data_IF_298397916798
#
_entry.id   IF_298397916798
#
_cell.length_a   1.000
_cell.length_b   1.000
_cell.length_c   1.000
_cell.angle_alpha   90.00
_cell.angle_beta   90.00
_cell.angle_gamma   90.00
#
_symmetry.space_group_name_H-M   'P 1'
#
loop_
_entity.id
_entity.type
_entity.pdbx_description
1 polymer ?
#
# COMPACT_ATOMS: atom_id res chain seq x y z
N UNK A 1 1.39 25.90 -22.56
CA UNK A 1 1.80 24.80 -21.36
C UNK A 1 1.03 24.90 -20.25
N UNK A 2 0.52 25.67 -19.51
CA UNK A 2 0.14 25.80 -18.20
C UNK A 2 -1.59 24.71 -17.80
N UNK A 3 -1.88 25.22 -19.34
CA UNK A 3 -3.57 24.10 -19.14
C UNK A 3 -3.23 22.44 -19.45
N UNK A 4 -2.29 22.12 -19.93
CA UNK A 4 -1.62 20.85 -20.01
C UNK A 4 -1.17 20.40 -18.41
N UNK A 5 -0.12 21.26 -17.93
CA UNK A 5 -0.20 20.52 -16.42
C UNK A 5 -1.31 20.70 -14.96
N UNK A 6 -2.20 21.78 -15.67
CA UNK A 6 -2.97 21.51 -14.57
C UNK A 6 -3.86 20.34 -14.79
N UNK A 7 -4.06 20.15 -16.31
CA UNK A 7 -5.18 18.40 -16.47
C UNK A 7 -3.95 17.52 -15.66
N UNK A 8 -2.86 17.54 -15.66
CA UNK A 8 -1.79 16.37 -15.18
C UNK A 8 -2.71 16.29 -14.13
N UNK A 9 -1.88 17.27 -13.09
CA UNK A 9 -2.56 17.21 -11.94
C UNK A 9 -3.79 16.97 -11.22
N UNK A 10 -4.94 17.30 -12.21
CA UNK A 10 -6.17 16.74 -11.92
C UNK A 10 -6.00 15.32 -12.29
N UNK A 11 -5.63 14.80 -13.15
CA UNK A 11 -5.59 13.13 -13.23
C UNK A 11 -4.53 12.72 -12.36
N UNK A 12 -3.65 12.95 -11.64
CA UNK A 12 -2.31 12.51 -10.52
C UNK A 12 -3.63 12.23 -9.49
N UNK A 13 -4.19 13.48 -9.33
CA UNK A 13 -5.19 13.18 -7.99
C UNK A 13 -6.40 12.23 -8.07
N UNK A 14 -7.19 12.14 -9.58
CA UNK A 14 -7.88 10.86 -9.77
C UNK A 14 -7.22 9.65 -9.48
N UNK A 15 -5.93 9.67 -10.02
CA UNK A 15 -5.47 8.14 -10.08
C UNK A 15 -5.28 7.50 -8.31
N UNK A 16 -4.23 8.60 -7.61
CA UNK A 16 -4.61 8.98 -6.09
C UNK A 16 -5.89 8.38 -5.09
N UNK A 17 -6.71 8.92 -6.04
CA UNK A 17 -8.09 8.50 -5.46
C UNK A 17 -8.85 7.60 -5.51
N UNK A 18 -8.36 6.97 -6.88
CA UNK A 18 -8.75 5.46 -7.00
C UNK A 18 -8.08 4.53 -6.18
N UNK A 19 -6.77 4.73 -6.30
CA UNK A 19 -5.87 3.71 -5.33
C UNK A 19 -6.31 3.62 -3.81
N UNK A 20 -6.52 5.31 -3.69
CA UNK A 20 -7.03 5.07 -2.17
C UNK A 20 -9.05 4.52 -1.67
N UNK A 21 -9.42 4.36 -2.82
CA UNK A 21 -10.71 3.96 -3.11
C UNK A 21 -10.22 2.24 -3.45
N UNK A 22 -9.51 1.53 -4.08
CA UNK A 22 -9.08 0.37 -4.30
C UNK A 22 -9.01 0.08 -2.90
N UNK A 23 -7.66 0.72 -2.38
CA UNK A 23 -7.45 0.18 -1.01
C UNK A 23 -8.28 -0.38 0.33
N UNK A 24 -9.38 0.71 0.14
CA UNK A 24 -10.22 0.18 0.93
C UNK A 24 -11.53 -0.56 0.48
N UNK A 25 -12.21 -0.78 -0.81
CA UNK A 25 -13.04 -2.09 -1.53
C UNK A 25 -11.94 -2.96 -2.03
N UNK A 26 -11.06 -2.72 -1.98
CA UNK A 26 -10.24 -4.45 -2.65
C UNK A 26 -10.21 -5.47 -1.75
N UNK A 27 -10.66 -5.77 -0.45
CA UNK A 27 -10.61 -6.87 -0.02
C UNK A 27 -12.46 -7.71 -0.33
N UNK A 28 -13.07 -6.36 -0.87
CA UNK A 28 -14.65 -7.10 -0.90
C UNK A 28 -14.59 -7.72 -1.95
N UNK A 29 -13.95 -7.29 -2.82
CA UNK A 29 -13.37 -8.23 -4.30
C UNK A 29 -12.54 -9.21 -3.95
N UNK A 30 -12.00 -9.55 -2.88
CA UNK A 30 -11.32 -10.43 -2.53
C UNK A 30 -9.35 -10.42 -2.68
N UNK A 31 -9.01 -9.69 -2.74
CA UNK A 31 -7.65 -8.67 -2.85
C UNK A 31 -7.58 -8.67 -1.23
N UNK A 32 -6.38 -9.19 -0.98
CA UNK A 32 -5.71 -9.40 0.51
C UNK A 32 -4.42 -8.47 0.96
N UNK A 33 -4.27 -7.92 1.33
CA UNK A 33 -3.29 -6.22 1.88
C UNK A 33 -2.79 -6.69 3.04
N UNK A 34 -3.33 -7.64 3.66
CA UNK A 34 -2.30 -8.14 5.18
C UNK A 34 -1.27 -8.13 5.02
N UNK A 35 -0.39 -8.23 5.47
CA UNK A 35 0.94 -8.57 6.42
C UNK A 35 0.62 -10.18 6.32
N UNK A 36 1.37 -10.77 6.06
CA UNK A 36 2.08 -12.42 6.02
C UNK A 36 1.65 -12.24 7.85
N UNK A 37 1.05 -13.49 8.54
CA UNK A 37 1.22 -13.53 10.26
C UNK A 37 2.06 -14.84 10.24
N UNK A 38 2.66 -14.95 9.70
CA UNK A 38 3.87 -16.82 9.68
C UNK A 38 4.64 -16.10 10.66
N UNK A 39 4.35 -16.52 12.02
CA UNK A 39 5.49 -16.72 12.99
C UNK A 39 7.32 -16.75 12.10
N UNK A 40 7.88 -15.65 12.66
CA UNK A 40 9.19 -15.92 12.07
C UNK A 40 10.25 -16.24 13.59
N UNK A 41 10.91 -17.07 13.56
CA UNK A 41 12.02 -17.23 14.97
C UNK A 41 13.40 -17.61 14.57
N UNK A 42 14.24 -16.77 15.15
CA UNK A 42 15.64 -17.22 15.07
C UNK A 42 16.07 -17.57 16.12
N UNK A 43 16.83 -18.30 16.52
CA UNK A 43 17.90 -19.04 17.37
C UNK A 43 18.92 -17.44 17.56
N UNK A 44 18.62 -17.18 19.23
CA UNK A 44 19.52 -16.33 19.85
C UNK A 44 20.81 -16.70 20.91
N UNK A 45 21.96 -16.52 20.27
CA UNK A 45 23.28 -17.25 21.23
C UNK A 45 22.76 -15.86 22.14
N UNK A 46 23.01 -16.78 23.37
CA UNK A 46 22.35 -16.18 25.07
C UNK A 46 23.86 -15.87 25.27
N UNK A 47 25.14 -15.36 25.71
CA UNK A 47 26.18 -14.98 25.73
C UNK A 47 25.90 -14.76 27.54
N UNK A 48 26.40 -15.53 28.53
CA UNK A 48 26.31 -15.30 29.85
C UNK A 48 27.97 -15.04 30.42
N UNK A 49 28.30 -14.30 31.29
CA UNK A 49 29.63 -13.66 32.02
C UNK A 49 29.54 -14.63 33.33
#
# INVERSE_FOLDING_TARGET
MGRLIKFLIYLICLCFIGLVAYAYLGPFFGADFSAPQDEVREPVILNVE
#
